data_IF_425094116528
#
_entry.id   IF_425094116528
#
_cell.length_a   1.000
_cell.length_b   1.000
_cell.length_c   1.000
_cell.angle_alpha   90.00
_cell.angle_beta   90.00
_cell.angle_gamma   90.00
#
_symmetry.space_group_name_H-M   'P 1'
#
loop_
_entity.id
_entity.type
_entity.pdbx_description
1 polymer ?
#
# COMPACT_ATOMS: atom_id res chain seq x y z
N UNK A 1 -1.25 20.15 1.91
CA UNK A 1 -2.63 19.38 1.64
C UNK A 1 -2.61 17.68 2.10
N UNK A 2 -1.35 17.44 1.61
CA UNK A 2 -0.55 15.89 1.93
C UNK A 2 -1.40 15.08 3.30
N UNK A 3 -1.06 16.05 4.52
CA UNK A 3 -1.55 15.57 5.52
C UNK A 3 -3.10 14.82 5.89
N UNK A 4 -3.88 15.52 5.16
CA UNK A 4 -5.12 15.27 5.23
C UNK A 4 -5.78 14.11 4.45
N UNK A 5 -4.84 13.90 2.94
CA UNK A 5 -5.12 12.73 1.96
C UNK A 5 -4.16 11.74 2.49
N UNK A 6 -3.44 11.64 3.59
CA UNK A 6 -2.73 10.54 4.29
C UNK A 6 -3.75 9.97 5.27
N UNK A 7 -3.92 11.53 6.01
CA UNK A 7 -4.63 10.71 7.42
C UNK A 7 -6.45 9.76 6.40
N UNK A 8 -6.82 10.41 5.38
CA UNK A 8 -7.68 9.68 4.70
C UNK A 8 -7.54 8.48 3.85
N UNK A 9 -6.45 8.24 3.48
CA UNK A 9 -5.89 7.25 2.84
C UNK A 9 -5.15 6.25 4.31
N UNK A 10 -5.44 6.46 5.25
CA UNK A 10 -4.54 5.54 6.44
C UNK A 10 -5.36 4.47 6.60
N UNK A 11 -6.80 4.60 6.60
CA UNK A 11 -7.72 3.51 7.10
C UNK A 11 -7.99 2.34 5.60
N UNK A 12 -7.42 3.12 4.44
CA UNK A 12 -8.27 2.43 2.74
C UNK A 12 -6.12 1.35 2.77
N UNK A 13 -5.24 2.74 3.15
CA UNK A 13 -3.72 1.48 3.45
C UNK A 13 -3.67 0.33 4.30
N UNK A 14 -3.70 1.03 5.75
CA UNK A 14 -4.19 -0.23 6.83
C UNK A 14 -4.91 -1.79 6.79
N UNK A 15 -6.13 -1.17 5.64
CA UNK A 15 -7.00 -2.47 5.41
C UNK A 15 -6.34 -3.42 4.42
N UNK A 16 -5.51 -2.85 3.29
CA UNK A 16 -4.86 -3.48 2.80
C UNK A 16 -3.56 -3.84 3.06
N UNK A 17 -2.99 -3.33 4.21
CA UNK A 17 -2.07 -4.22 4.50
C UNK A 17 -1.76 -5.14 5.91
N UNK A 18 -3.45 -5.29 6.22
CA UNK A 18 -3.76 -6.33 7.64
C UNK A 18 -3.66 -7.68 6.89
N UNK A 19 -3.89 -7.73 5.79
CA UNK A 19 -3.40 -9.26 5.55
C UNK A 19 -2.18 -9.84 5.54
N UNK A 20 -0.90 -8.69 5.05
CA UNK A 20 0.68 -9.24 5.22
C UNK A 20 0.50 -8.88 6.66
N UNK A 21 0.17 -8.32 7.72
CA UNK A 21 0.28 -8.19 8.81
C UNK A 21 0.08 -9.58 9.63
N UNK A 22 -1.43 -9.59 9.13
CA UNK A 22 -1.48 -11.18 9.81
C UNK A 22 -0.59 -12.09 9.27
N UNK A 23 -0.30 -12.45 8.26
CA UNK A 23 1.03 -13.58 8.03
C UNK A 23 1.80 -13.62 8.61
N UNK A 24 2.39 -12.04 9.05
CA UNK A 24 4.03 -11.99 9.02
C UNK A 24 3.41 -12.21 10.93
N UNK A 25 2.43 -12.19 11.61
CA UNK A 25 2.19 -12.19 12.70
C UNK A 25 2.09 -13.76 12.97
N UNK A 26 1.19 -14.89 12.31
CA UNK A 26 1.06 -16.15 12.41
C UNK A 26 1.89 -17.04 11.65
N UNK A 27 3.13 -16.75 10.89
CA UNK A 27 4.35 -17.65 10.45
C UNK A 27 5.08 -17.31 11.60
N UNK A 28 5.67 -18.82 11.38
CA UNK A 28 6.50 -19.91 12.56
C UNK A 28 7.80 -19.50 11.22
N UNK A 29 7.85 -19.34 10.33
CA UNK A 29 9.58 -19.52 9.29
C UNK A 29 8.99 -18.40 8.58
N UNK A 30 10.14 -17.97 8.29
CA UNK A 30 10.53 -16.81 6.48
C UNK A 30 9.68 -17.37 5.53
N UNK A 31 9.90 -19.16 5.73
CA UNK A 31 10.00 -19.58 3.96
C UNK A 31 8.31 -19.84 3.82
N UNK A 32 7.58 -19.47 5.89
CA UNK A 32 5.41 -19.63 5.32
C UNK A 32 5.37 -18.38 4.89
N UNK A 33 6.05 -17.19 5.74
CA UNK A 33 5.85 -15.37 4.94
C UNK A 33 6.41 -15.24 3.34
N UNK A 34 7.45 -15.82 2.87
CA UNK A 34 7.32 -16.06 1.31
C UNK A 34 6.33 -17.03 0.80
N UNK A 35 5.67 -17.98 1.11
CA UNK A 35 5.01 -18.54 0.55
C UNK A 35 3.52 -17.95 0.55
N UNK A 36 2.98 -17.73 1.69
CA UNK A 36 1.97 -16.73 2.04
C UNK A 36 1.82 -15.72 1.13
N UNK A 37 2.78 -14.73 0.99
CA UNK A 37 2.87 -13.70 0.20
C UNK A 37 1.93 -13.91 -1.68
N UNK A 38 3.19 -15.03 -1.91
CA UNK A 38 2.68 -15.33 -3.30
C UNK A 38 1.10 -15.29 -3.25
N UNK A 39 0.10 -16.66 -2.20
CA UNK A 39 -1.16 -16.72 -1.86
C UNK A 39 -1.90 -15.34 -1.81
N UNK A 40 -1.39 -14.61 -1.23
CA UNK A 40 -2.03 -13.40 -0.83
C UNK A 40 -1.56 -12.29 -2.37
N UNK A 41 -1.06 -12.50 -3.42
CA UNK A 41 -0.93 -11.94 -4.91
C UNK A 41 -1.55 -13.14 -5.43
N UNK A 42 -1.26 -14.10 -5.53
CA UNK A 42 -2.62 -15.18 -6.53
C UNK A 42 -4.06 -14.52 -5.95
N UNK A 43 -4.78 -14.24 -5.04
CA UNK A 43 -6.06 -13.86 -4.34
C UNK A 43 -6.15 -12.76 -5.00
N UNK A 44 -5.34 -11.56 -5.22
CA UNK A 44 -5.04 -10.42 -5.88
C UNK A 44 -5.18 -10.09 -7.48
N UNK A 45 -6.41 -9.60 -7.65
CA UNK A 45 -6.97 -9.81 -9.23
C UNK A 45 -5.41 -8.27 -10.02
N UNK A 46 -5.13 -8.94 -10.88
CA UNK A 46 -3.97 -8.12 -11.24
C UNK A 46 -4.19 -6.56 -11.67
N UNK A 47 -5.13 -6.55 -12.34
CA UNK A 47 -5.65 -5.39 -12.62
C UNK A 47 -6.12 -4.10 -11.06
N UNK A 48 -6.69 -4.87 -10.10
CA UNK A 48 -6.77 -3.96 -8.60
C UNK A 48 -5.55 -3.77 -7.95
N UNK A 49 -4.17 -4.39 -8.32
CA UNK A 49 -2.76 -4.04 -8.04
C UNK A 49 -2.56 -2.81 -8.61
N UNK A 50 -2.90 -2.99 -10.51
CA UNK A 50 -2.31 -2.47 -11.17
C UNK A 50 -3.26 -1.01 -10.36
N UNK A 51 -4.24 -0.64 -10.31
CA UNK A 51 -5.00 0.31 -9.82
C UNK A 51 -4.55 1.11 -8.70
N UNK A 52 -4.56 0.61 -7.73
CA UNK A 52 -3.88 0.84 -6.13
C UNK A 52 -2.49 1.73 -6.42
N UNK A 53 -1.56 0.71 -7.25
CA UNK A 53 0.08 0.97 -7.70
C UNK A 53 -0.71 2.45 -8.17
N UNK A 54 -1.19 2.30 -9.69
CA UNK A 54 -1.20 3.93 -10.09
C UNK A 54 -2.12 5.09 -9.33
N UNK A 55 -2.49 4.87 -8.58
CA UNK A 55 -3.42 5.51 -7.53
C UNK A 55 -2.07 6.14 -6.43
N UNK A 56 -1.72 4.97 -6.33
CA UNK A 56 -0.30 5.54 -4.99
C UNK A 56 0.68 6.42 -5.63
N UNK A 57 1.27 5.87 -7.25
CA UNK A 57 2.01 7.23 -7.73
C UNK A 57 1.25 8.13 -8.10
N UNK A 58 0.46 8.19 -8.77
CA UNK A 58 -0.72 9.73 -8.81
C UNK A 58 -0.26 10.71 -7.56
N UNK A 59 -0.89 10.09 -6.54
CA UNK A 59 -0.75 10.38 -5.75
C UNK A 59 0.67 11.07 -4.99
N UNK A 60 1.68 10.32 -4.78
CA UNK A 60 2.64 10.71 -4.84
C UNK A 60 3.52 11.61 -5.23
N UNK A 61 3.23 11.52 -7.17
CA UNK A 61 3.94 12.87 -8.12
C UNK A 61 2.80 13.79 -7.50
N UNK A 62 1.75 14.03 -7.39
CA UNK A 62 1.31 15.12 -7.31
C UNK A 62 1.68 16.14 -5.41
N UNK A 63 1.90 15.00 -4.36
CA UNK A 63 2.63 15.47 -2.93
C UNK A 63 3.72 15.67 -3.99
N UNK A 64 4.56 15.02 -4.29
CA UNK A 64 6.06 15.71 -5.06
C UNK A 64 6.25 16.81 -5.66
N UNK A 65 5.07 17.22 -6.22
CA UNK A 65 4.76 18.74 -6.96
C UNK A 65 4.00 19.92 -6.13
N UNK A 66 3.72 19.52 -4.95
CA UNK A 66 3.36 20.40 -3.95
C UNK A 66 4.24 20.81 -3.05
N UNK A 67 4.89 19.75 -2.84
CA UNK A 67 6.63 20.30 -1.86
C UNK A 67 7.45 21.11 -2.69
N UNK A 68 7.24 21.17 -3.89
CA UNK A 68 8.01 22.17 -4.82
C UNK A 68 7.22 23.13 -5.06
N UNK A 69 6.21 23.75 -4.76
CA UNK A 69 5.28 24.40 -5.49
C UNK A 69 4.96 24.96 -3.76
N UNK A 70 5.26 24.87 -2.63
CA UNK A 70 5.50 25.33 -1.33
C UNK A 70 6.73 25.67 -1.00
N UNK A 71 7.71 25.41 -1.86
CA UNK A 71 9.17 25.83 -1.63
C UNK A 71 9.71 26.77 -2.62
N UNK A 72 8.70 27.75 -2.16
CA UNK A 72 9.18 29.52 -2.01
C UNK A 72 8.03 30.04 -1.18
#
# INVERSE_FOLDING_TARGET
MTDRLEREAEPAMAALMEPVRRLVANAGSLQEIRDGLYSLYADMPSEQLAVVMRRAIAAAALAGRADVAEGE
#
